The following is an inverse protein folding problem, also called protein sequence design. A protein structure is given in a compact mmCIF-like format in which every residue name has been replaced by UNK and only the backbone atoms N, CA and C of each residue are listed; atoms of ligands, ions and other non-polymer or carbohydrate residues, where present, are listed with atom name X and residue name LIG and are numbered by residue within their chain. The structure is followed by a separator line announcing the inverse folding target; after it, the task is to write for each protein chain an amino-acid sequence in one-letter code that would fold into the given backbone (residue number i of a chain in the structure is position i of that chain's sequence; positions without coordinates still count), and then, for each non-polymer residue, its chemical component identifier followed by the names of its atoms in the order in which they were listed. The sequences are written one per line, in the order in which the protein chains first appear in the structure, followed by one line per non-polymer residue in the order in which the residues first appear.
data_IF_067467190692
#
_entry.id   IF_067467190692
#
_cell.length_a   1.000
_cell.length_b   1.000
_cell.length_c   1.000
_cell.angle_alpha   90.00
_cell.angle_beta   90.00
_cell.angle_gamma   90.00
#
_symmetry.space_group_name_H-M   'P 1'
#
loop_
_entity.id
_entity.type
_entity.pdbx_description
1 polymer ?
#
# COMPACT_ATOMS: atom_id res chain seq x y z
N UNK A 1 34.85 -1.93 5.87
CA UNK A 1 34.42 -3.13 5.00
C UNK A 1 33.76 -3.68 5.65
N UNK A 2 32.77 -4.13 6.14
CA UNK A 2 31.39 -4.92 6.66
C UNK A 2 29.99 -4.52 6.29
N UNK A 3 28.99 -4.64 5.50
CA UNK A 3 28.15 -4.82 5.62
C UNK A 3 27.04 -4.40 6.32
N UNK A 4 26.46 -3.34 6.82
CA UNK A 4 25.45 -3.09 7.34
C UNK A 4 24.56 -3.06 6.28
N UNK A 5 23.69 -3.86 6.39
CA UNK A 5 22.27 -3.60 5.25
C UNK A 5 21.53 -2.42 6.03
N UNK A 6 21.26 -1.85 5.12
CA UNK A 6 20.20 -1.02 4.75
C UNK A 6 19.32 -1.41 4.31
N UNK A 7 18.25 -2.25 5.37
CA UNK A 7 16.66 -2.44 4.89
C UNK A 7 16.13 -1.52 4.01
N UNK A 8 16.33 -1.15 2.81
CA UNK A 8 15.69 -0.57 1.95
C UNK A 8 14.00 -1.29 1.51
N UNK A 9 12.92 -1.18 1.90
CA UNK A 9 11.93 -2.13 1.54
C UNK A 9 11.56 -1.31 0.18
N UNK A 10 12.32 -1.09 -0.89
CA UNK A 10 12.37 -1.28 -2.16
C UNK A 10 12.67 -2.24 -2.54
N UNK A 11 12.71 -3.18 -3.27
CA UNK A 11 12.65 -4.19 -4.00
C UNK A 11 12.62 -4.02 -5.19
N UNK A 12 13.53 -3.25 -6.11
CA UNK A 12 13.33 -2.94 -7.03
C UNK A 12 14.29 -3.78 -7.59
N UNK A 13 14.17 -5.05 -8.48
CA UNK A 13 15.35 -5.54 -8.96
C UNK A 13 14.59 -5.65 -10.48
N UNK A 14 15.23 -4.41 -11.64
CA UNK A 14 14.86 -4.42 -13.00
C UNK A 14 15.97 -4.99 -13.78
N UNK A 15 15.97 -5.54 -14.75
CA UNK A 15 16.35 -6.18 -16.23
C UNK A 15 16.68 -6.99 -16.68
N UNK A 16 16.12 -7.75 -17.92
CA UNK A 16 15.70 -7.03 -19.03
C UNK A 16 15.44 -8.29 -20.31
N UNK A 17 14.32 -8.47 -20.83
CA UNK A 17 14.61 -8.38 -22.35
C UNK A 17 13.21 -9.02 -22.61
N UNK A 18 12.62 -8.06 -23.49
CA UNK A 18 11.44 -8.52 -24.63
C UNK A 18 11.65 -7.15 -25.34
N UNK A 19 12.76 -6.93 -26.54
CA UNK A 19 12.54 -5.88 -27.12
C UNK A 19 11.21 -6.04 -28.09
N UNK A 20 10.50 -5.60 -28.04
CA UNK A 20 9.34 -5.41 -29.24
C UNK A 20 9.85 -4.08 -29.71
N UNK A 21 10.59 -4.35 -31.52
CA UNK A 21 10.78 -3.34 -32.18
C UNK A 21 9.27 -3.89 -32.45
N UNK A 22 8.30 -2.82 -32.93
CA UNK A 22 7.61 -2.40 -34.12
C UNK A 22 7.81 -2.52 -35.36
N UNK A 23 7.79 -3.42 -35.93
CA UNK A 23 7.88 -3.70 -37.70
C UNK A 23 6.71 -3.49 -37.95
N UNK A 24 6.98 -2.11 -38.47
CA UNK A 24 5.22 -1.58 -39.87
C UNK A 24 5.84 -2.27 -40.53
N UNK A 25 4.60 -3.76 -41.06
CA UNK A 25 4.49 -4.06 -42.02
C UNK A 25 3.49 -3.00 -43.21
N UNK A 26 3.77 -2.32 -43.39
CA UNK A 26 2.92 -1.41 -44.62
C UNK A 26 2.33 -2.65 -45.40
N UNK A 27 0.70 -2.36 -45.26
CA UNK A 27 -0.52 -3.15 -45.93
C UNK A 27 -0.86 -2.52 -47.07
N UNK A 28 -0.19 -2.38 -48.17
CA UNK A 28 -0.87 -1.49 -49.43
C UNK A 28 -1.88 -3.01 -49.67
N UNK A 29 -3.05 -2.24 -50.00
CA UNK A 29 -4.10 -3.30 -50.78
C UNK A 29 -5.07 -2.49 -51.05
N UNK A 30 -5.39 -2.25 -52.11
CA UNK A 30 -6.36 -1.63 -53.46
C UNK A 30 -7.29 -2.90 -53.28
N UNK A 31 -8.78 -2.40 -53.09
CA UNK A 31 -9.48 -3.25 -53.55
C UNK A 31 -10.77 -2.78 -53.86
N UNK A 32 -11.79 -2.11 -54.79
CA UNK A 32 -12.63 -1.17 -55.23
C UNK A 32 -13.88 -2.42 -55.33
N UNK A 33 -14.94 -2.04 -54.97
CA UNK A 33 -16.16 -3.10 -55.07
C UNK A 33 -16.94 -2.89 -54.24
N UNK A 34 -17.95 -1.93 -54.58
CA UNK A 34 -19.35 -1.39 -53.71
C UNK A 34 -20.55 -2.57 -53.59
N UNK A 35 -21.27 -2.23 -52.94
CA UNK A 35 -22.41 -2.92 -52.64
C UNK A 35 -23.39 -2.57 -51.46
N UNK A 36 -24.08 -1.72 -50.99
CA UNK A 36 -25.57 -1.58 -50.28
C UNK A 36 -25.76 -1.92 -49.24
N UNK A 37 -25.97 -1.18 -47.88
CA UNK A 37 -26.53 -1.58 -46.93
C UNK A 37 -26.05 -0.03 -45.43
N UNK A 38 -27.18 0.49 -45.17
CA UNK A 38 -27.27 1.58 -44.76
C UNK A 38 -26.52 0.99 -42.75
N UNK A 39 -25.55 1.20 -42.79
CA UNK A 39 -24.50 0.85 -41.51
C UNK A 39 -25.25 2.22 -40.27
N UNK A 40 -26.28 1.72 -39.59
CA UNK A 40 -26.01 2.57 -38.29
C UNK A 40 -25.09 3.10 -37.87
N UNK A 41 -24.95 4.62 -37.65
CA UNK A 41 -23.71 5.32 -36.99
C UNK A 41 -23.60 4.91 -35.72
N UNK A 42 -23.61 3.85 -35.25
CA UNK A 42 -23.21 3.05 -33.69
C UNK A 42 -21.45 3.27 -33.62
N UNK A 43 -21.20 4.34 -33.07
CA UNK A 43 -19.99 4.08 -32.44
C UNK A 43 -19.08 3.05 -31.79
N UNK A 44 -20.01 2.92 -30.64
CA UNK A 44 -20.25 2.07 -29.54
C UNK A 44 -21.12 0.49 -29.96
N UNK A 45 -20.92 -0.48 -29.88
CA UNK A 45 -21.33 -1.93 -29.67
C UNK A 45 -21.84 -2.68 -28.51
N UNK A 46 -22.27 -2.77 -27.75
CA UNK A 46 -22.29 -4.14 -26.85
C UNK A 46 -22.48 -5.53 -27.63
N UNK A 47 -21.73 -6.77 -26.97
CA UNK A 47 -22.33 -7.78 -27.54
C UNK A 47 -22.97 -7.68 -26.68
N UNK A 48 -23.75 -7.52 -25.52
CA UNK A 48 -25.26 -7.85 -24.68
C UNK A 48 -25.57 -6.70 -23.84
N UNK A 49 -26.46 -6.04 -24.51
CA UNK A 49 -26.99 -4.63 -23.65
C UNK A 49 -27.19 -4.77 -22.32
N UNK A 50 -27.55 -6.14 -21.51
CA UNK A 50 -27.81 -6.31 -20.63
C UNK A 50 -26.47 -5.88 -19.40
N UNK A 51 -25.02 -5.86 -20.09
CA UNK A 51 -23.72 -5.19 -19.70
C UNK A 51 -23.96 -4.08 -19.27
N UNK A 52 -24.78 -3.16 -19.81
CA UNK A 52 -25.02 -1.54 -19.28
C UNK A 52 -25.44 -1.34 -17.55
N UNK A 53 -26.68 -2.19 -17.39
CA UNK A 53 -27.14 -2.42 -16.20
C UNK A 53 -27.00 -3.94 -15.58
N UNK A 54 -25.94 -4.06 -14.55
CA UNK A 54 -25.56 -4.83 -14.12
C UNK A 54 -26.12 -4.83 -12.18
N UNK A 55 -26.43 -6.15 -11.34
CA UNK A 55 -26.07 -6.33 -10.05
C UNK A 55 -24.83 -6.93 -9.30
N UNK A 56 -24.17 -6.27 -8.62
CA UNK A 56 -23.26 -7.22 -7.68
C UNK A 56 -23.26 -7.32 -6.31
N UNK A 57 -23.01 -8.43 -5.97
CA UNK A 57 -22.93 -8.74 -4.48
C UNK A 57 -22.20 -7.65 -3.73
N UNK A 58 -22.18 -7.60 -2.11
CA UNK A 58 -21.03 -6.73 -1.33
C UNK A 58 -19.55 -7.23 -1.95
N UNK A 59 -19.43 -8.97 -2.16
CA UNK A 59 -18.38 -8.86 -1.72
C UNK A 59 -17.90 -9.62 -3.64
N UNK A 60 -18.08 -8.91 -4.36
CA UNK A 60 -18.30 -9.26 -6.07
C UNK A 60 -16.92 -8.71 -6.32
N UNK A 61 -15.82 -9.24 -6.54
CA UNK A 61 -15.04 -8.48 -7.05
C UNK A 61 -14.41 -7.60 -8.23
N UNK A 62 -15.78 -8.35 -9.52
CA UNK A 62 -15.35 -7.13 -10.61
C UNK A 62 -16.86 -7.48 -11.92
N UNK A 63 -17.08 -6.42 -12.44
CA UNK A 63 -18.08 -6.97 -13.46
C UNK A 63 -16.57 -6.21 -14.99
N UNK A 64 -17.43 -7.23 -16.03
CA UNK A 64 -16.71 -6.97 -17.01
C UNK A 64 -17.65 -6.47 -17.93
N UNK A 65 -17.33 -5.66 -19.07
CA UNK A 65 -17.74 -5.35 -20.54
C UNK A 65 -17.27 -5.65 -21.19
N UNK A 66 -17.79 -6.28 -22.56
CA UNK A 66 -17.31 -6.19 -24.22
C UNK A 66 -18.32 -5.54 -24.96
N UNK A 67 -17.30 -4.45 -25.75
CA UNK A 67 -17.77 -4.00 -26.66
C UNK A 67 -16.79 -3.44 -27.64
N UNK A 68 -17.57 -3.41 -29.14
CA UNK A 68 -16.83 -2.86 -29.99
C UNK A 68 -16.90 -1.21 -30.52
N UNK A 69 -15.40 -0.65 -30.60
CA UNK A 69 -15.63 0.77 -31.13
C UNK A 69 -15.18 0.87 -32.22
N UNK A 70 -15.59 2.33 -33.25
CA UNK A 70 -15.23 2.67 -34.36
C UNK A 70 -13.61 3.43 -34.37
N UNK A 71 -13.57 3.33 -32.82
CA UNK A 71 -12.49 4.44 -33.35
C UNK A 71 -11.71 4.67 -31.83
N UNK A 72 -10.85 5.39 -31.32
CA UNK A 72 -10.53 5.36 -29.56
C UNK A 72 -11.87 5.71 -29.10
N UNK A 73 -11.54 5.51 -27.69
CA UNK A 73 -12.91 5.23 -26.76
C UNK A 73 -11.96 5.66 -25.36
N UNK A 74 -12.94 5.98 -24.51
CA UNK A 74 -12.65 6.57 -23.05
C UNK A 74 -13.56 6.68 -21.99
N UNK A 75 -13.03 6.03 -20.66
CA UNK A 75 -14.47 5.94 -19.52
C UNK A 75 -14.37 6.73 -18.54
N UNK A 76 -15.10 7.47 -17.72
CA UNK A 76 -15.20 8.05 -17.23
C UNK A 76 -16.17 8.05 -16.15
N UNK A 77 -16.24 7.59 -14.81
CA UNK A 77 -16.83 7.49 -13.24
C UNK A 77 -17.35 8.72 -13.53
N UNK A 78 -18.84 9.01 -13.17
CA UNK A 78 -19.85 9.85 -13.18
C UNK A 78 -19.75 10.75 -11.82
N UNK A 79 -19.90 9.68 -10.59
CA UNK A 79 -20.09 9.84 -9.78
C UNK A 79 -18.99 10.02 -8.41
N UNK A 80 -18.81 11.33 -7.96
CA UNK A 80 -17.16 11.82 -7.72
C UNK A 80 -17.23 10.02 -6.36
N UNK A 81 -18.07 9.76 -5.63
CA UNK A 81 -18.03 9.52 -4.80
C UNK A 81 -17.58 7.66 -4.77
N UNK A 82 -18.07 7.47 -6.09
CA UNK A 82 -17.72 5.81 -6.03
C UNK A 82 -16.04 5.88 -6.49
N UNK A 83 -15.70 6.47 -6.93
CA UNK A 83 -14.07 6.55 -7.42
C UNK A 83 -13.32 6.26 -6.27
N UNK A 84 -13.87 5.89 -4.67
CA UNK A 84 -13.22 5.53 -3.34
C UNK A 84 -13.56 4.02 -3.45
N UNK A 85 -14.48 2.93 -4.42
CA UNK A 85 -14.96 2.09 -4.25
C UNK A 85 -14.53 1.12 -6.09
N UNK A 86 -14.46 2.23 -6.93
CA UNK A 86 -14.50 1.70 -7.99
C UNK A 86 -13.04 1.86 -8.89
N UNK A 87 -12.65 0.92 -9.67
CA UNK A 87 -11.53 1.31 -10.36
C UNK A 87 -11.71 0.42 -11.90
N UNK A 88 -11.38 1.40 -12.50
CA UNK A 88 -11.94 0.70 -14.12
C UNK A 88 -10.55 0.40 -15.03
N UNK A 89 -10.63 -0.74 -15.62
CA UNK A 89 -9.34 -0.85 -16.98
C UNK A 89 -9.31 -1.72 -17.61
N UNK A 90 -8.86 -1.67 -19.14
CA UNK A 90 -8.30 -0.06 -19.39
C UNK A 90 -9.92 0.77 -19.04
N UNK A 91 -9.60 2.26 -18.89
CA UNK A 91 -10.06 3.01 -19.29
C UNK A 91 -10.01 4.06 -20.59
N UNK A 92 -8.93 3.96 -21.19
CA UNK A 92 -8.62 4.44 -22.05
C UNK A 92 -8.90 2.98 -23.64
N UNK A 93 -8.73 3.20 -24.67
CA UNK A 93 -8.24 2.38 -25.80
C UNK A 93 -7.87 3.58 -27.21
N UNK A 94 -7.11 3.36 -28.00
CA UNK A 94 -6.57 4.02 -28.78
C UNK A 94 -7.01 3.33 -30.43
N UNK A 95 -7.05 2.03 -30.57
CA UNK A 95 -7.71 1.67 -31.69
C UNK A 95 -9.17 1.53 -31.41
N UNK A 96 -9.65 1.10 -32.74
CA UNK A 96 -11.41 0.83 -32.79
C UNK A 96 -10.84 -1.12 -32.93
N UNK A 97 -12.21 -1.31 -32.51
CA UNK A 97 -12.38 -2.76 -32.28
C UNK A 97 -12.98 -3.24 -31.61
N UNK A 98 -12.95 -4.75 -31.16
CA UNK A 98 -13.21 -5.58 -29.84
C UNK A 98 -12.70 -5.08 -28.82
N UNK A 99 -13.25 -4.63 -27.41
CA UNK A 99 -12.63 -4.15 -26.17
C UNK A 99 -13.10 -5.27 -25.03
N UNK A 100 -12.12 -5.62 -24.17
CA UNK A 100 -13.11 -6.06 -22.63
C UNK A 100 -12.72 -4.80 -21.46
N UNK A 101 -13.34 -4.15 -20.92
CA UNK A 101 -13.70 -3.57 -19.94
C UNK A 101 -13.70 -4.31 -18.31
N UNK A 102 -12.62 -4.24 -18.15
CA UNK A 102 -12.88 -4.80 -16.20
C UNK A 102 -13.25 -3.80 -15.53
N UNK A 103 -14.20 -3.84 -14.55
CA UNK A 103 -14.72 -2.65 -13.69
C UNK A 103 -14.65 -3.29 -12.06
N UNK A 104 -13.24 -2.93 -11.74
CA UNK A 104 -13.00 -3.38 -10.20
C UNK A 104 -14.06 -3.03 -8.84
N UNK A 105 -14.90 -3.91 -8.04
CA UNK A 105 -15.26 -3.35 -7.21
C UNK A 105 -14.95 -3.66 -5.67
N UNK A 106 -14.69 -2.58 -5.07
CA UNK A 106 -14.33 -3.37 -3.83
C UNK A 106 -15.34 -3.96 -2.72
N UNK A 107 -15.20 -4.38 -1.77
CA UNK A 107 -16.54 -5.11 -0.99
C UNK A 107 -16.94 -3.96 -0.32
N UNK A 108 -18.34 -3.97 -0.24
CA UNK A 108 -19.41 -2.63 0.26
C UNK A 108 -19.77 -2.81 1.52
N UNK A 109 -19.21 -2.37 2.48
CA UNK A 109 -18.60 -2.33 3.39
C UNK A 109 -19.77 -1.55 4.47
N UNK A 110 -20.54 -0.85 3.62
CA UNK A 110 -21.28 0.80 4.34
C UNK A 110 -22.68 0.04 5.25
N UNK A 111 -22.93 -0.87 4.64
CA UNK A 111 -24.48 -1.43 5.41
C UNK A 111 -25.73 -1.33 4.17
N UNK A 112 -25.11 -0.12 2.93
CA UNK A 112 -26.19 0.04 2.75
C UNK A 112 -25.97 -0.27 0.93
N UNK A 113 -26.75 -0.21 -0.06
CA UNK A 113 -26.55 -0.60 -1.37
C UNK A 113 -26.22 1.01 -2.11
N UNK A 114 -25.18 0.39 -3.01
CA UNK A 114 -24.64 1.74 -3.54
C UNK A 114 -24.16 1.59 -4.85
N UNK A 115 -24.65 2.87 -5.84
CA UNK A 115 -24.58 2.05 -7.80
C UNK A 115 -23.25 3.39 -7.65
N UNK A 116 -22.44 3.00 -8.79
CA UNK A 116 -21.94 3.74 -9.71
C UNK A 116 -22.19 3.77 -11.35
N UNK A 117 -22.50 5.03 -11.55
CA UNK A 117 -22.37 4.90 -13.32
C UNK A 117 -20.86 5.72 -13.98
N UNK A 118 -20.94 4.91 -14.93
CA UNK A 118 -19.77 4.84 -15.35
C UNK A 118 -20.17 5.57 -17.36
N UNK A 119 -19.58 6.40 -17.81
CA UNK A 119 -19.97 6.85 -19.15
C UNK A 119 -18.73 6.21 -19.98
N UNK A 120 -19.11 5.71 -21.13
CA UNK A 120 -18.15 5.21 -22.05
C UNK A 120 -18.32 6.05 -23.65
N UNK A 121 -17.30 6.23 -24.07
CA UNK A 121 -17.87 7.78 -24.68
C UNK A 121 -16.76 7.13 -26.34
N UNK A 122 -17.36 7.19 -27.37
CA UNK A 122 -16.53 6.78 -29.11
C UNK A 122 -17.41 7.99 -29.95
N UNK A 123 -16.44 8.65 -29.67
CA UNK A 123 -17.10 9.89 -30.92
C UNK A 123 -18.27 11.15 -30.07
N UNK A 124 -18.98 10.77 -31.18
CA UNK A 124 -20.37 11.17 -30.59
C UNK A 124 -21.26 10.58 -29.83
N UNK A 125 -20.99 9.57 -29.55
CA UNK A 125 -21.48 8.40 -28.93
C UNK A 125 -21.17 8.16 -27.36
N UNK A 126 -22.10 8.00 -26.44
CA UNK A 126 -22.04 7.75 -25.01
C UNK A 126 -23.34 6.94 -24.74
N UNK A 127 -22.15 5.72 -24.01
CA UNK A 127 -22.83 4.42 -23.60
C UNK A 127 -22.87 4.96 -22.04
N UNK A 128 -24.03 4.88 -21.10
CA UNK A 128 -24.03 4.82 -19.55
C UNK A 128 -23.99 3.40 -18.88
N UNK A 129 -22.87 3.14 -18.69
CA UNK A 129 -22.99 1.83 -17.58
C UNK A 129 -23.22 1.91 -16.34
N UNK A 130 -24.26 1.35 -15.56
CA UNK A 130 -24.46 1.59 -14.15
C UNK A 130 -24.56 0.13 -13.30
N UNK A 131 -23.77 -0.18 -12.15
CA UNK A 131 -23.40 -1.21 -11.58
C UNK A 131 -24.49 -1.05 -10.39
N UNK A 132 -25.20 -1.50 -9.95
CA UNK A 132 -25.76 -1.57 -8.65
C UNK A 132 -24.89 -2.50 -7.21
N UNK A 133 -24.08 -2.07 -6.45
CA UNK A 133 -23.68 -3.15 -5.59
C UNK A 133 -24.80 -3.63 -4.15
N UNK A 134 -24.86 -4.56 -3.88
CA UNK A 134 -26.12 -4.68 -2.51
C UNK A 134 -25.04 -4.85 -1.30
N UNK A 135 -25.40 -3.85 -0.41
CA UNK A 135 -24.91 -4.55 1.08
C UNK A 135 -24.68 -5.59 1.46
N UNK A 136 -25.12 -6.75 0.94
CA UNK A 136 -25.11 -8.31 1.25
C UNK A 136 -24.21 -8.93 0.83
N UNK A 137 -23.53 -9.90 0.65
CA UNK A 137 -22.52 -10.81 0.20
C UNK A 137 -23.59 -11.97 -0.54
N UNK A 138 -22.71 -12.58 -1.62
CA UNK A 138 -23.88 -13.32 -2.21
C UNK A 138 -24.23 -14.62 -0.94
N UNK A 139 -23.31 -14.66 -0.17
CA UNK A 139 -23.74 -16.08 0.95
C UNK A 139 -24.99 -15.23 1.65
N UNK A 140 -25.51 -14.27 1.51
CA UNK A 140 -26.49 -13.39 2.52
C UNK A 140 -25.75 -13.18 3.64
N UNK A 141 -24.64 -13.07 3.88
CA UNK A 141 -24.39 -12.09 5.15
C UNK A 141 -23.79 -10.68 5.06
N UNK A 142 -23.56 -10.07 6.07
CA UNK A 142 -23.11 -8.03 5.83
C UNK A 142 -22.07 -8.86 6.00
N UNK A 143 -20.93 -7.87 5.23
CA UNK A 143 -19.39 -7.70 5.11
C UNK A 143 -18.62 -7.08 6.49
N UNK A 144 -18.10 -7.35 6.95
CA UNK A 144 -17.68 -6.62 8.49
C UNK A 144 -17.60 -5.06 8.03
N UNK A 145 -17.82 -3.89 8.84
CA UNK A 145 -17.74 -2.86 8.36
C UNK A 145 -16.22 -2.66 9.52
N UNK A 146 -15.22 -2.39 9.24
CA UNK A 146 -14.25 -1.46 9.77
C UNK A 146 -14.29 -0.17 10.55
N UNK A 147 -14.39 -0.06 11.89
CA UNK A 147 -14.32 0.39 13.05
C UNK A 147 -12.92 1.11 13.13
N UNK A 148 -12.57 2.46 13.21
CA UNK A 148 -11.38 2.54 13.23
C UNK A 148 -11.28 2.28 14.93
N UNK A 149 -10.04 1.92 15.36
CA UNK A 149 -9.73 1.54 16.95
C UNK A 149 -10.17 3.06 17.96
N UNK A 150 -10.94 3.20 18.10
CA UNK A 150 -10.83 4.59 19.48
C UNK A 150 -9.54 4.54 19.89
N UNK A 151 -8.41 5.36 19.69
CA UNK A 151 -7.79 5.75 20.60
C UNK A 151 -7.39 7.15 21.53
N UNK A 152 -6.73 6.92 22.39
CA UNK A 152 -7.46 8.20 23.72
C UNK A 152 -6.22 8.44 23.68
N UNK A 153 -4.78 8.27 23.55
CA UNK A 153 -3.20 9.11 23.23
C UNK A 153 -2.70 8.77 21.83
N UNK A 154 -1.43 9.52 21.61
CA UNK A 154 -1.45 10.22 20.33
C UNK A 154 0.51 10.05 20.60
N UNK A 155 1.24 9.07 19.89
CA UNK A 155 2.52 8.87 19.97
C UNK A 155 3.29 10.59 19.61
N UNK A 156 4.09 10.73 20.65
CA UNK A 156 4.74 12.03 19.95
C UNK A 156 5.90 11.76 19.09
N UNK A 157 6.62 10.76 20.25
CA UNK A 157 8.00 10.59 19.46
C UNK A 157 8.56 9.05 20.01
N UNK A 158 9.27 8.10 19.03
CA UNK A 158 9.68 7.00 19.31
C UNK A 158 11.29 6.74 19.37
N UNK A 159 12.19 5.93 20.31
CA UNK A 159 13.51 6.19 19.99
C UNK A 159 13.95 4.36 20.52
N UNK A 160 14.69 4.50 19.80
CA UNK A 160 15.49 3.34 19.35
C UNK A 160 17.00 2.87 19.80
N UNK A 161 17.14 2.22 20.82
CA UNK A 161 18.63 1.85 21.20
C UNK A 161 19.19 0.16 20.84
N UNK A 162 20.29 0.12 20.21
CA UNK A 162 20.66 -1.09 19.95
C UNK A 162 21.88 -1.38 21.39
N UNK A 163 20.68 -2.79 21.88
CA UNK A 163 22.08 -3.74 23.11
C UNK A 163 22.95 -4.59 22.31
N UNK A 164 23.80 -4.59 23.05
CA UNK A 164 24.70 -5.92 22.23
C UNK A 164 25.88 -6.56 23.65
N UNK A 165 25.37 -7.46 23.43
CA UNK A 165 26.32 -8.36 25.14
C UNK A 165 25.97 -7.84 26.70
N UNK A 166 24.51 -7.11 26.25
CA UNK A 166 24.41 -6.58 27.73
C UNK A 166 24.78 -5.37 27.82
N UNK A 167 25.41 -4.45 27.07
CA UNK A 167 25.74 -2.99 27.25
C UNK A 167 24.94 -2.23 26.57
N UNK A 168 24.06 -1.60 26.29
CA UNK A 168 23.30 -0.34 25.74
C UNK A 168 24.41 0.10 24.96
N UNK A 169 24.58 0.05 23.92
CA UNK A 169 25.16 1.29 22.60
C UNK A 169 24.86 2.30 22.33
N UNK A 170 24.74 3.23 23.74
CA UNK A 170 24.61 4.78 23.14
C UNK A 170 24.89 6.04 22.63
N UNK A 171 25.76 5.03 21.54
CA UNK A 171 26.73 5.75 20.53
C UNK A 171 25.73 5.64 18.97
N UNK A 172 24.75 5.23 18.70
CA UNK A 172 23.82 4.67 18.13
C UNK A 172 22.24 4.73 18.07
N UNK A 173 21.73 6.15 18.50
CA UNK A 173 20.64 6.87 18.99
C UNK A 173 19.58 6.84 17.65
N UNK A 174 18.55 5.98 17.61
CA UNK A 174 17.89 6.78 16.79
C UNK A 174 16.24 6.93 17.12
N UNK A 175 16.04 8.29 16.92
CA UNK A 175 14.51 8.86 17.17
C UNK A 175 13.59 9.26 15.43
N UNK A 176 12.63 8.24 16.19
CA UNK A 176 11.07 9.04 15.12
C UNK A 176 10.45 9.76 15.84
N UNK A 177 9.97 10.94 14.98
CA UNK A 177 9.39 12.21 15.30
C UNK A 177 8.00 12.05 14.82
N UNK A 178 6.88 12.33 15.29
CA UNK A 178 5.34 12.45 14.79
C UNK A 178 4.81 13.24 14.93
N UNK A 179 4.58 14.25 13.66
CA UNK A 179 3.87 15.40 13.58
C UNK A 179 2.14 15.35 13.24
N UNK A 180 1.38 15.99 14.23
CA UNK A 180 -0.28 15.95 13.41
C UNK A 180 -0.84 17.51 13.62
N UNK A 181 -1.98 17.41 12.68
CA UNK A 181 -2.67 18.56 12.28
C UNK A 181 -3.82 18.27 12.59
N UNK A 182 -4.52 18.61 13.51
CA UNK A 182 -6.26 18.03 13.96
C UNK A 182 -6.81 16.75 14.44
N UNK A 183 -5.30 16.38 14.92
CA UNK A 183 -5.65 15.02 15.50
C UNK A 183 -5.38 13.84 13.86
N UNK A 184 -4.17 14.44 12.98
CA UNK A 184 -4.19 13.64 11.54
C UNK A 184 -2.94 13.74 11.52
N UNK A 185 -2.38 12.47 11.27
CA UNK A 185 -0.83 12.95 10.82
C UNK A 185 -0.41 13.06 9.99
N UNK A 186 0.99 14.05 9.51
CA UNK A 186 0.95 15.04 8.29
C UNK A 186 2.73 14.97 8.30
N UNK A 187 3.23 14.25 9.12
CA UNK A 187 4.54 14.14 8.67
C UNK A 187 5.14 12.77 10.04
N UNK A 188 6.00 12.41 9.89
CA UNK A 188 7.14 11.43 10.14
C UNK A 188 8.16 11.87 9.59
N UNK A 189 9.25 11.47 10.59
CA UNK A 189 10.76 11.77 10.52
C UNK A 189 11.69 11.17 11.23
N UNK A 190 12.66 10.28 10.50
CA UNK A 190 13.39 9.41 11.56
C UNK A 190 15.29 10.08 11.42
N UNK A 191 15.64 10.25 12.58
CA UNK A 191 17.39 11.00 12.51
C UNK A 191 18.06 9.86 13.34
N UNK A 192 19.11 10.34 12.96
CA UNK A 192 19.69 9.44 13.99
C UNK A 192 20.99 10.08 14.38
N UNK A 193 21.42 9.85 15.93
CA UNK A 193 21.80 10.67 16.96
C UNK A 193 23.50 9.35 16.75
N UNK A 194 24.52 10.25 16.00
CA UNK A 194 25.77 9.47 16.46
C UNK A 194 27.42 10.16 17.30
N UNK A 195 27.62 9.64 18.32
CA UNK A 195 28.84 10.67 19.08
C UNK A 195 30.09 10.30 18.34
N UNK A 196 30.66 11.27 17.84
CA UNK A 196 32.00 11.43 17.05
C UNK A 196 32.80 11.65 18.93
N UNK A 197 34.06 11.11 18.47
CA UNK A 197 35.21 11.92 19.73
C UNK A 197 36.25 12.46 18.88
N UNK A 198 36.00 14.26 18.82
CA UNK A 198 36.97 14.87 17.89
C UNK A 198 37.82 15.69 19.66
N UNK A 199 38.91 15.53 19.18
CA UNK A 199 40.12 16.14 20.24
C UNK A 199 39.96 15.60 21.44
N UNK A 200 39.48 14.42 22.02
CA UNK A 200 38.90 13.87 23.01
C UNK A 200 37.67 14.62 23.88
N UNK A 201 37.26 15.18 23.17
CA UNK A 201 35.61 15.90 23.53
C UNK A 201 34.58 15.17 22.69
N UNK A 202 33.38 14.24 23.55
CA UNK A 202 32.80 13.27 22.52
C UNK A 202 31.41 14.56 22.49
N UNK A 203 30.90 14.78 20.74
CA UNK A 203 29.96 15.10 20.24
C UNK A 203 28.95 14.48 19.75
N UNK A 204 27.96 15.37 19.95
CA UNK A 204 26.79 14.46 19.11
C UNK A 204 26.33 14.97 17.76
N UNK A 205 26.41 14.60 17.41
CA UNK A 205 25.41 14.75 15.68
C UNK A 205 24.35 14.20 15.54
N UNK A 206 23.40 14.74 15.48
CA UNK A 206 21.89 14.70 15.20
C UNK A 206 21.58 14.64 12.87
N UNK A 207 21.26 13.53 12.40
CA UNK A 207 21.25 13.30 11.32
C UNK A 207 20.13 12.85 10.74
N UNK A 208 19.13 13.83 9.89
CA UNK A 208 17.70 13.31 9.65
C UNK A 208 18.11 12.31 8.51
N UNK A 209 17.77 11.08 9.05
CA UNK A 209 17.71 9.84 7.75
C UNK A 209 16.91 9.49 6.64
N UNK A 210 15.51 10.00 7.19
CA UNK A 210 14.37 9.93 6.03
C UNK A 210 12.96 11.03 6.88
N UNK A 211 12.31 11.24 6.28
CA UNK A 211 11.08 12.00 6.87
C UNK A 211 9.68 11.58 5.47
N UNK A 212 8.58 11.37 6.13
CA UNK A 212 7.59 11.48 5.40
C UNK A 212 6.61 12.63 5.77
N UNK A 213 5.60 13.70 4.20
CA UNK A 213 5.23 14.53 4.63
C UNK A 213 4.17 13.70 3.70
N UNK A 214 3.21 13.80 4.55
CA UNK A 214 1.16 13.38 3.84
C UNK A 214 0.36 14.48 3.70
N UNK A 215 -0.06 14.61 2.85
CA UNK A 215 -1.41 15.85 2.66
C UNK A 215 -2.33 14.99 1.92
N UNK A 216 -3.53 15.40 2.97
CA UNK A 216 -4.85 14.75 2.52
C UNK A 216 -5.69 15.58 1.62
N UNK A 217 -6.66 14.94 0.52
CA UNK A 217 -7.44 15.92 0.34
C UNK A 217 -8.96 14.77 0.21
N UNK A 218 -9.63 14.80 1.55
CA UNK A 218 -10.72 13.88 2.01
C UNK A 218 -11.83 14.25 0.50
N UNK A 219 -12.12 15.23 -0.05
CA UNK A 219 -12.89 15.63 -0.66
C UNK A 219 -12.67 15.08 -1.86
N UNK A 220 -11.74 14.53 -2.44
CA UNK A 220 -11.36 13.61 -3.64
C UNK A 220 -10.47 12.23 -3.48
N UNK A 221 -11.41 11.68 -2.47
CA UNK A 221 -10.49 10.48 -1.47
C UNK A 221 -9.54 10.21 -2.10
N UNK A 222 -8.22 11.22 -1.39
CA UNK A 222 -7.27 11.09 -2.28
C UNK A 222 -6.33 11.45 -0.51
N UNK A 223 -5.02 10.75 -0.83
CA UNK A 223 -4.06 11.14 -0.29
C UNK A 223 -2.84 11.58 -1.01
N UNK A 224 -1.68 12.51 -1.09
CA UNK A 224 -0.37 12.50 -1.37
C UNK A 224 0.25 12.16 -0.05
N UNK A 225 0.99 11.28 -0.62
CA UNK A 225 2.61 11.58 0.58
C UNK A 225 3.71 12.03 -0.39
N UNK A 226 4.90 12.37 0.40
CA UNK A 226 6.59 11.90 -0.39
C UNK A 226 7.19 11.52 0.66
N UNK A 227 7.89 10.78 0.31
CA UNK A 227 8.97 9.99 1.55
C UNK A 227 10.71 10.80 0.89
N UNK A 228 11.75 11.21 1.78
CA UNK A 228 13.01 11.75 1.56
C UNK A 228 13.59 10.84 1.98
N UNK A 229 14.76 10.12 1.80
CA UNK A 229 15.66 9.43 2.26
C UNK A 229 17.57 10.55 2.07
N UNK A 230 18.21 10.15 3.10
CA UNK A 230 19.42 11.41 3.32
C UNK A 230 20.21 11.23 3.82
N UNK A 231 21.50 11.66 2.86
CA UNK A 231 22.92 10.99 3.86
C UNK A 231 23.33 11.63 4.24
N UNK A 232 24.62 11.72 5.56
CA UNK A 232 25.24 12.78 6.57
C UNK A 232 25.16 14.17 6.39
N UNK A 233 25.16 14.30 5.09
CA UNK A 233 25.65 15.71 4.09
C UNK A 233 23.96 16.39 4.50
N UNK A 234 22.36 15.98 4.64
CA UNK A 234 21.26 16.29 4.40
C UNK A 234 21.25 16.50 3.37
N UNK A 235 22.13 15.82 2.04
CA UNK A 235 21.68 15.66 0.49
C UNK A 235 20.58 14.27 0.74
N UNK A 236 19.55 14.38 0.01
CA UNK A 236 18.21 14.06 -0.31
C UNK A 236 18.88 12.67 -1.28
N UNK A 237 19.38 11.62 -1.32
CA UNK A 237 19.79 10.30 -2.34
C UNK A 237 18.47 9.69 -2.69
N UNK A 238 17.64 9.49 -2.04
CA UNK A 238 16.86 8.89 -2.56
C UNK A 238 14.80 9.58 -2.20
N UNK A 239 13.90 9.64 -2.92
CA UNK A 239 12.32 10.06 -3.46
C UNK A 239 11.79 9.14 -3.72
N UNK A 240 10.56 9.23 -2.79
CA UNK A 240 9.57 8.30 -3.74
C UNK A 240 8.02 9.55 -3.00
N UNK A 241 7.71 9.75 -4.33
CA UNK A 241 6.70 10.73 -4.72
C UNK A 241 5.32 9.43 -4.88
N UNK A 242 3.84 9.94 -3.90
CA UNK A 242 3.08 8.24 -3.75
C UNK A 242 1.90 9.12 -4.25
N UNK A 243 0.65 8.71 -5.03
CA UNK A 243 -0.66 9.13 -5.07
C UNK A 243 -1.46 8.29 -5.25
N UNK A 244 -2.15 8.23 -4.01
CA UNK A 244 -3.18 7.54 -2.74
C UNK A 244 -4.47 7.61 -2.95
N UNK A 245 -5.22 6.81 -3.94
CA UNK A 245 -6.57 6.34 -3.56
C UNK A 245 -6.87 6.26 -2.40
N UNK A 246 -7.97 6.65 -1.55
CA UNK A 246 -8.22 5.73 -0.29
C UNK A 246 -9.78 5.59 -0.61
N UNK A 247 -10.79 4.67 0.27
CA UNK A 247 -11.68 4.07 -0.28
C UNK A 247 -12.66 4.83 0.97
N UNK A 248 -13.60 4.53 1.16
CA UNK A 248 -15.22 5.31 2.03
C UNK A 248 -14.39 5.32 3.60
N UNK A 249 -13.73 3.82 4.31
CA UNK A 249 -12.93 3.92 5.35
C UNK A 249 -11.92 4.97 5.54
N UNK A 250 -11.28 5.87 4.64
CA UNK A 250 -10.04 6.65 4.23
C UNK A 250 -8.84 5.66 4.60
N UNK A 251 -8.89 4.46 3.92
CA UNK A 251 -7.82 3.03 4.23
C UNK A 251 -7.40 3.50 2.45
N UNK A 252 -5.77 3.36 2.01
CA UNK A 252 -5.17 3.53 0.74
C UNK A 252 -5.61 2.06 0.26
N UNK A 253 -6.58 2.00 -0.63
CA UNK A 253 -6.89 0.90 -2.07
C UNK A 253 -6.06 1.25 -3.22
N UNK A 254 -5.29 2.06 -3.30
CA UNK A 254 -4.72 1.71 -4.74
C UNK A 254 -3.56 3.15 -4.39
N UNK A 255 -1.95 3.13 -4.69
CA UNK A 255 -0.89 3.56 -4.60
C UNK A 255 0.17 3.73 -5.85
N UNK A 256 0.06 4.84 -6.63
CA UNK A 256 0.93 4.99 -7.35
C UNK A 256 1.92 5.78 -7.23
N UNK A 257 3.41 5.03 -7.09
CA UNK A 257 4.44 5.41 -6.31
C UNK A 257 4.88 5.60 -7.54
N UNK A 258 6.33 6.59 -7.41
CA UNK A 258 6.97 7.19 -8.20
C UNK A 258 8.51 7.28 -7.33
N UNK A 259 9.30 6.16 -7.74
CA UNK A 259 10.49 6.46 -7.11
C UNK A 259 11.92 7.23 -8.31
N UNK A 260 12.24 7.77 -7.48
CA UNK A 260 14.01 8.78 -7.89
C UNK A 260 15.11 8.43 -7.23
N UNK A 261 16.28 7.88 -7.56
CA UNK A 261 17.37 7.95 -7.16
C UNK A 261 18.11 9.26 -7.57
N UNK A 262 18.13 10.02 -6.71
CA UNK A 262 19.10 11.33 -6.72
C UNK A 262 20.30 11.39 -6.91
N UNK A 263 20.62 10.23 -7.04
CA UNK A 263 22.32 9.60 -7.39
C UNK A 263 22.69 8.99 -8.67
N UNK A 264 21.56 8.85 -8.86
CA UNK A 264 22.03 8.62 -10.47
C UNK A 264 21.33 9.06 -11.55
N UNK A 265 21.30 8.78 -12.41
CA UNK A 265 20.32 9.36 -13.85
C UNK A 265 19.94 8.66 -14.64
N UNK A 266 19.28 7.55 -13.63
CA UNK A 266 18.73 6.30 -14.28
C UNK A 266 16.92 7.19 -14.42
N UNK A 267 16.44 7.15 -14.88
CA UNK A 267 14.66 6.99 -15.51
C UNK A 267 13.87 6.79 -13.77
N UNK A 268 12.86 7.64 -13.57
CA UNK A 268 12.51 7.14 -12.12
C UNK A 268 11.23 6.13 -12.55
N UNK A 269 11.07 5.13 -11.47
CA UNK A 269 10.15 4.12 -11.69
C UNK A 269 9.04 3.98 -11.21
N UNK A 270 8.31 3.78 -12.06
CA UNK A 270 6.73 3.86 -11.48
C UNK A 270 6.21 2.17 -11.12
N UNK A 271 5.33 2.58 -10.26
CA UNK A 271 5.09 1.31 -9.73
C UNK A 271 3.43 1.37 -9.00
N UNK A 272 2.25 0.58 -9.61
CA UNK A 272 0.82 0.48 -8.54
C UNK A 272 0.85 -0.36 -8.06
N UNK A 273 0.12 0.26 -6.65
CA UNK A 273 0.09 -0.97 -5.25
C UNK A 273 -1.59 -1.08 -5.44
N UNK A 274 -1.96 -2.31 -5.34
CA UNK A 274 -3.69 -1.95 -4.90
C UNK A 274 -3.92 -3.01 -3.93
N UNK A 275 -4.38 -2.34 -2.94
CA UNK A 275 -5.49 -3.43 -1.56
C UNK A 275 -6.72 -3.46 -1.30
N UNK A 276 -7.05 -4.79 -1.16
CA UNK A 276 -8.31 -4.90 -1.29
C UNK A 276 -8.60 -5.83 0.12
N UNK A 277 -9.24 -5.39 1.12
CA UNK A 277 -9.80 -5.40 2.47
C UNK A 277 -8.55 -5.36 3.07
N UNK A 278 -7.87 -4.05 3.03
CA UNK A 278 -6.93 -4.07 4.07
C UNK A 278 -5.75 -4.52 3.69
N UNK A 279 -5.38 -5.31 2.82
CA UNK A 279 -4.34 -6.12 1.93
C UNK A 279 -4.04 -5.79 1.24
N UNK A 280 -2.66 -5.83 0.80
CA UNK A 280 -1.92 -5.69 -0.28
C UNK A 280 -2.40 -6.53 -1.38
N UNK A 281 -2.55 -6.73 -2.38
CA UNK A 281 -3.01 -7.78 -3.16
C UNK A 281 -2.01 -7.84 -4.25
N UNK A 282 -1.49 -6.79 -5.44
CA UNK A 282 -0.71 -6.40 -6.28
C UNK A 282 0.00 -5.34 -6.32
N UNK A 283 1.31 -6.12 -6.85
CA UNK A 283 2.93 -4.84 -6.65
C UNK A 283 2.81 -4.74 -8.36
N UNK A 284 2.41 -3.48 -9.42
CA UNK A 284 2.22 -3.45 -10.48
C UNK A 284 3.29 -3.84 -11.50
N UNK A 285 3.07 -4.81 -11.73
CA UNK A 285 3.74 -5.93 -12.68
C UNK A 285 2.99 -7.23 -11.94
N UNK A 286 1.99 -8.29 -13.16
CA UNK A 286 1.19 -9.03 -12.89
C UNK A 286 2.44 -10.62 -12.28
N UNK A 287 3.48 -9.87 -11.94
CA UNK A 287 4.86 -11.46 -11.02
C UNK A 287 4.05 -11.35 -9.65
N UNK A 288 4.44 -10.43 -8.63
CA UNK A 288 4.54 -10.04 -7.51
C UNK A 288 3.04 -9.78 -6.48
N UNK A 289 2.74 -10.73 -5.43
CA UNK A 289 1.58 -10.81 -4.97
C UNK A 289 1.62 -11.12 -3.43
N UNK A 290 1.30 -10.09 -2.12
CA UNK A 290 1.57 -10.39 -1.31
C UNK A 290 0.27 -10.46 -0.90
N UNK A 291 -0.19 -11.84 0.57
CA UNK A 291 -1.73 -11.72 1.07
C UNK A 291 -1.18 -12.36 2.49
N UNK A 292 -2.02 -11.28 3.05
CA UNK A 292 -1.96 -11.29 4.88
C UNK A 292 -2.80 -12.38 4.88
N UNK A 293 -2.71 -13.39 6.16
CA UNK A 293 -4.07 -14.57 6.40
C UNK A 293 -4.22 -13.59 7.90
N UNK A 294 -5.37 -14.08 8.30
CA UNK A 294 -5.70 -13.64 9.80
C UNK A 294 -6.59 -14.79 10.85
N UNK A 295 -6.48 -14.72 11.76
CA UNK A 295 -7.37 -15.43 12.49
C UNK A 295 -7.49 -15.02 14.22
N UNK A 296 -8.67 -14.72 14.28
CA UNK A 296 -8.97 -14.37 16.14
C UNK A 296 -8.68 -12.89 15.87
N UNK A 297 -8.87 -11.94 14.83
CA UNK A 297 -8.67 -10.22 14.56
C UNK A 297 -6.84 -9.90 15.06
N UNK A 298 -6.23 -10.95 14.32
CA UNK A 298 -4.43 -10.78 14.22
C UNK A 298 -4.18 -11.84 12.88
N UNK A 299 -3.03 -10.86 12.05
CA UNK A 299 -2.05 -11.03 11.26
C UNK A 299 -1.47 -12.41 11.20
N UNK A 300 -2.21 -13.77 11.43
CA UNK A 300 -0.94 -15.13 11.59
C UNK A 300 0.35 -15.51 10.31
N UNK A 301 0.05 -14.80 9.36
CA UNK A 301 0.63 -15.14 8.33
C UNK A 301 1.46 -13.68 7.15
N UNK A 302 2.28 -13.91 6.81
CA UNK A 302 2.55 -13.37 5.43
C UNK A 302 2.75 -14.27 4.36
N UNK A 303 2.09 -14.34 3.62
CA UNK A 303 2.22 -15.27 2.13
C UNK A 303 2.62 -14.18 0.94
N UNK A 304 3.51 -14.84 -0.02
CA UNK A 304 4.60 -13.95 -1.22
C UNK A 304 4.08 -14.83 -1.98
N UNK A 305 3.68 -14.67 -3.64
CA UNK A 305 3.57 -15.20 -4.79
C UNK A 305 4.80 -14.49 -5.73
N UNK A 306 5.54 -15.15 -6.71
CA UNK A 306 6.45 -14.60 -7.26
C UNK A 306 6.04 -14.42 -8.67
N UNK A 307 5.71 -15.07 -9.36
CA UNK A 307 4.80 -14.86 -10.63
C UNK A 307 2.82 -15.58 -10.29
N UNK A 308 2.67 -14.96 -11.70
CA UNK A 308 1.31 -15.73 -11.52
C UNK A 308 1.11 -17.21 -11.43
N UNK A 309 2.06 -17.84 -12.04
CA UNK A 309 1.82 -19.29 -11.93
C UNK A 309 2.63 -20.33 -10.67
N UNK A 310 3.01 -19.42 -10.20
CA UNK A 310 3.63 -19.79 -8.52
C UNK A 310 2.59 -19.94 -7.49
N UNK A 311 2.70 -21.29 -6.31
CA UNK A 311 1.76 -20.78 -5.41
C UNK A 311 2.29 -19.88 -4.31
N UNK A 312 1.17 -19.57 -3.64
CA UNK A 312 1.57 -18.81 -2.34
C UNK A 312 2.22 -19.36 -1.58
N UNK A 313 3.28 -18.76 -1.00
CA UNK A 313 4.83 -19.62 0.04
C UNK A 313 4.31 -18.51 1.20
N UNK A 314 4.54 -18.72 2.44
CA UNK A 314 4.65 -18.18 3.55
C UNK A 314 5.98 -17.33 3.68
N UNK A 315 5.86 -16.08 3.77
CA UNK A 315 7.02 -15.34 4.03
C UNK A 315 7.56 -15.46 6.03
N UNK A 316 6.53 -15.15 6.68
CA UNK A 316 6.21 -14.66 7.44
C UNK A 316 5.61 -15.24 8.62
N UNK A 317 5.51 -15.83 9.94
CA UNK A 317 4.54 -16.32 10.75
C UNK A 317 4.73 -15.74 11.94
N UNK A 318 3.47 -14.96 12.59
CA UNK A 318 3.28 -14.07 13.78
C UNK A 318 2.55 -14.90 14.78
N UNK A 319 2.89 -14.65 16.13
CA UNK A 319 2.53 -14.95 17.11
C UNK A 319 2.13 -13.55 17.93
N UNK A 320 1.31 -13.98 18.91
CA UNK A 320 0.85 -12.90 19.64
C UNK A 320 0.88 -12.94 21.16
N UNK A 321 0.94 -12.06 22.19
CA UNK A 321 0.91 -11.71 23.49
C UNK A 321 -0.82 -12.20 23.95
N UNK A 322 -1.23 -11.68 25.35
CA UNK A 322 -2.67 -11.67 25.18
C UNK A 322 -2.71 -10.17 25.11
N UNK A 323 -1.65 -9.25 25.43
CA UNK A 323 -2.58 -7.76 25.67
C UNK A 323 -2.57 -7.35 24.36
N UNK A 324 -3.59 -5.89 24.20
CA UNK A 324 -4.55 -5.33 23.73
C UNK A 324 -2.94 -4.51 22.55
N UNK A 325 -3.05 -4.93 21.43
CA UNK A 325 -2.33 -3.78 20.81
C UNK A 325 -2.68 -2.54 20.99
N UNK A 326 -1.77 -1.58 20.78
CA UNK A 326 -1.69 -0.49 21.75
C UNK A 326 -2.95 0.39 21.55
N UNK A 327 -3.69 0.92 22.68
CA UNK A 327 -4.53 1.62 22.68
C UNK A 327 -3.85 3.60 21.86
N UNK A 328 -3.40 3.34 21.47
CA UNK A 328 -2.59 4.92 21.25
C UNK A 328 -2.98 4.80 19.13
N UNK A 329 -2.88 5.75 19.15
CA UNK A 329 -2.79 6.35 17.39
C UNK A 329 -1.91 5.44 16.39
N UNK A 330 -1.05 4.39 17.02
CA UNK A 330 -0.05 4.22 16.33
C UNK A 330 0.12 2.63 16.42
N UNK A 331 0.00 1.84 15.58
CA UNK A 331 0.14 0.60 15.38
C UNK A 331 1.44 -0.21 15.81
N UNK A 332 2.36 -0.38 16.71
CA UNK A 332 3.43 -0.80 17.29
C UNK A 332 3.75 -1.84 16.91
N UNK A 333 3.16 -2.83 16.32
CA UNK A 333 3.65 -4.44 15.64
C UNK A 333 4.38 -4.11 14.28
N UNK A 334 4.07 -2.83 13.60
CA UNK A 334 4.61 -2.02 12.29
C UNK A 334 5.53 -1.96 12.46
N UNK A 335 6.29 -1.65 14.48
CA UNK A 335 7.78 -0.95 14.13
C UNK A 335 8.67 -1.33 14.27
N UNK A 336 9.14 -2.77 14.33
CA UNK A 336 9.92 -3.42 13.42
C UNK A 336 9.95 -3.67 11.80
N UNK A 337 8.97 -3.43 11.19
CA UNK A 337 9.10 -3.63 9.88
C UNK A 337 9.51 -2.32 9.28
N UNK A 338 9.44 -1.08 9.88
CA UNK A 338 9.46 0.57 9.32
C UNK A 338 8.60 0.77 8.37
N UNK A 339 7.40 0.10 8.35
CA UNK A 339 6.18 0.17 7.30
C UNK A 339 5.34 1.38 8.17
N UNK A 340 5.84 2.39 8.05
CA UNK A 340 5.10 3.96 8.31
C UNK A 340 3.62 3.68 7.85
N UNK A 341 3.70 3.71 7.26
CA UNK A 341 2.25 3.79 6.43
C UNK A 341 0.70 2.92 7.32
N UNK A 342 1.39 1.52 7.58
CA UNK A 342 0.88 0.74 8.10
C UNK A 342 0.58 0.88 9.41
N UNK A 343 1.74 1.49 10.32
CA UNK A 343 1.91 1.71 11.97
C UNK A 343 0.96 3.32 12.19
N UNK A 344 0.74 4.20 11.09
CA UNK A 344 0.08 5.01 10.94
C UNK A 344 -1.74 4.92 10.66
N UNK A 345 -1.57 3.19 10.34
CA UNK A 345 -3.24 2.75 10.20
C UNK A 345 -3.67 3.05 8.57
N UNK A 346 -3.06 3.83 7.90
CA UNK A 346 -3.60 4.15 5.84
C UNK A 346 -3.59 2.96 5.62
N UNK A 347 -2.95 1.67 5.76
CA UNK A 347 -3.08 0.23 5.23
C UNK A 347 -4.22 -0.84 5.59
N UNK A 348 -4.84 -0.30 6.61
CA UNK A 348 -6.02 -1.14 7.26
C UNK A 348 -5.95 -1.99 8.31
N UNK A 349 -6.57 -2.72 8.40
CA UNK A 349 -6.86 -3.33 9.79
C UNK A 349 -5.51 -3.43 10.71
N UNK A 350 -5.41 -3.48 11.87
CA UNK A 350 -4.37 -3.70 12.85
C UNK A 350 -4.63 -4.79 13.63
N UNK A 351 -3.34 -5.53 14.05
CA UNK A 351 -3.97 -6.45 14.44
C UNK A 351 -4.22 -6.18 16.40
N UNK A 352 -4.83 -7.18 16.84
CA UNK A 352 -5.89 -6.74 17.94
C UNK A 352 -4.72 -6.91 19.23
N UNK A 353 -3.79 -7.80 19.04
CA UNK A 353 -3.28 -7.80 20.00
C UNK A 353 -1.20 -7.96 19.79
N UNK A 354 -0.69 -7.58 20.96
CA UNK A 354 0.61 -7.28 20.51
C UNK A 354 1.48 -8.61 20.32
N UNK A 355 2.49 -8.06 19.33
CA UNK A 355 3.12 -9.32 18.83
C UNK A 355 4.06 -10.23 19.72
N UNK A 356 3.79 -11.13 20.07
CA UNK A 356 4.85 -12.06 20.92
C UNK A 356 6.60 -12.66 20.58
N UNK A 357 6.07 -13.13 18.64
CA UNK A 357 7.34 -12.85 17.74
C UNK A 357 6.90 -13.08 16.39
N UNK A 358 7.96 -12.99 15.74
CA UNK A 358 7.87 -13.31 14.12
C UNK A 358 8.85 -14.20 13.41
N UNK A 359 8.66 -15.23 12.92
CA UNK A 359 9.48 -16.34 12.50
C UNK A 359 9.27 -15.89 10.86
N UNK A 360 10.88 -15.82 9.85
CA UNK A 360 10.67 -16.22 8.87
C UNK A 360 11.26 -17.73 8.56
N UNK A 361 10.92 -17.96 7.00
CA UNK A 361 10.86 -19.80 6.51
C UNK A 361 12.30 -20.05 7.08
N UNK A 362 13.45 -18.76 7.10
CA UNK A 362 15.13 -18.78 6.63
C UNK A 362 15.58 -19.31 8.20
N UNK A 363 14.73 -18.96 9.31
CA UNK A 363 14.88 -19.69 10.33
C UNK A 363 15.24 -18.81 11.56
N UNK A 364 15.10 -17.33 10.96
CA UNK A 364 15.19 -16.02 12.02
C UNK A 364 13.82 -15.76 12.71
N UNK A 365 14.09 -15.69 13.71
CA UNK A 365 13.36 -15.11 14.58
C UNK A 365 13.09 -13.58 15.63
N UNK A 366 12.21 -12.85 15.88
CA UNK A 366 12.47 -11.84 16.59
C UNK A 366 11.39 -12.11 17.63
N UNK A 367 11.79 -12.09 18.89
CA UNK A 367 11.45 -12.12 19.98
C UNK A 367 10.50 -10.81 20.70
N UNK A 368 9.79 -10.41 21.21
CA UNK A 368 9.09 -9.17 21.78
C UNK A 368 8.51 -9.38 23.09
N UNK A 369 8.92 -8.36 24.04
CA UNK A 369 8.57 -8.29 25.54
C UNK A 369 8.53 -6.79 25.57
N UNK A 370 7.52 -6.12 26.23
CA UNK A 370 6.61 -5.22 26.97
C UNK A 370 6.89 -4.77 28.28
N UNK A 371 7.15 -3.39 28.57
CA UNK A 371 6.35 -2.84 29.63
C UNK A 371 5.25 -1.44 30.01
N UNK A 372 4.58 -1.43 29.97
CA UNK A 372 3.60 -0.42 30.26
C UNK A 372 3.73 0.73 31.75
N UNK A 373 3.24 1.74 31.19
CA UNK A 373 2.83 3.00 32.06
C UNK A 373 1.74 2.28 32.50
N UNK A 374 1.26 3.77 34.28
CA UNK A 374 0.34 3.60 34.75
C UNK A 374 -1.08 3.23 33.96
N UNK A 375 -1.03 4.21 33.17
CA UNK A 375 -1.91 4.76 32.62
C UNK A 375 -2.29 3.26 31.49
N UNK A 376 -1.41 2.41 31.40
CA UNK A 376 -1.78 0.72 30.75
C UNK A 376 -1.08 1.07 29.28
N UNK A 377 -0.64 2.39 28.85
CA UNK A 377 0.16 2.48 27.54
C UNK A 377 1.64 1.83 27.14
N UNK A 378 1.82 1.51 26.28
CA UNK A 378 3.36 0.61 26.13
C UNK A 378 4.59 1.69 26.57
N UNK A 379 5.11 1.31 27.12
CA UNK A 379 6.25 2.52 27.46
C UNK A 379 7.54 2.17 26.86
N UNK A 380 8.13 0.61 26.91
CA UNK A 380 9.28 0.25 25.91
C UNK A 380 8.55 -0.92 25.50
N UNK A 381 9.42 -0.96 24.22
CA UNK A 381 9.50 -2.91 23.71
C UNK A 381 11.08 -3.11 23.03
N UNK A 382 11.02 -4.63 23.94
CA UNK A 382 12.43 -5.12 23.21
C UNK A 382 12.40 -5.99 22.59
N UNK A 383 12.72 -5.81 21.42
CA UNK A 383 13.05 -6.78 20.51
C UNK A 383 13.95 -7.40 20.51
N UNK A 384 14.19 -9.07 20.76
CA UNK A 384 15.24 -9.51 21.02
C UNK A 384 15.45 -10.25 19.46
N UNK A 385 16.46 -10.24 18.35
CA UNK A 385 16.71 -10.98 17.06
C UNK A 385 17.66 -12.14 17.47
N UNK A 386 17.54 -13.26 16.78
CA UNK A 386 17.76 -14.89 16.51
C UNK A 386 18.17 -14.53 15.24
N UNK A 387 19.28 -14.36 14.74
CA UNK A 387 19.21 -14.91 13.29
C UNK A 387 19.94 -16.35 12.81
N UNK A 388 19.68 -16.86 11.95
CA UNK A 388 20.03 -18.15 11.40
C UNK A 388 21.84 -18.15 11.11
N UNK A 389 22.57 -19.33 12.31
CA UNK A 389 23.80 -19.47 11.77
C UNK A 389 24.58 -18.65 13.29
N UNK A 390 24.17 -17.59 14.08
CA UNK A 390 24.59 -16.36 14.75
C UNK A 390 24.33 -17.03 15.86
N UNK A 391 25.13 -17.27 17.14
CA UNK A 391 24.96 -17.64 18.64
C UNK A 391 25.04 -16.41 19.16
N UNK A 392 24.78 -15.65 19.32
CA UNK A 392 24.40 -14.24 20.36
C UNK A 392 23.33 -13.52 19.53
N UNK A 393 22.35 -13.60 20.16
CA UNK A 393 20.87 -12.65 19.65
C UNK A 393 21.65 -10.91 20.13
N UNK A 394 20.97 -10.32 19.14
CA UNK A 394 21.20 -8.30 19.33
C UNK A 394 19.45 -8.17 19.68
N UNK A 395 19.50 -7.21 20.27
CA UNK A 395 18.54 -6.84 21.02
C UNK A 395 18.05 -5.46 21.05
N UNK A 396 17.22 -4.91 20.38
CA UNK A 396 16.85 -3.43 19.84
C UNK A 396 15.56 -2.94 21.06
N UNK A 397 16.09 -1.79 21.74
CA UNK A 397 14.63 -1.45 22.96
C UNK A 397 14.34 -0.18 22.19
N UNK A 398 12.84 -0.13 22.05
CA UNK A 398 12.13 1.24 21.57
C UNK A 398 11.17 1.48 22.68
N UNK A 399 11.86 2.69 23.21
CA UNK A 399 11.15 3.59 24.17
C UNK A 399 9.76 4.84 23.43
N UNK A 400 8.46 4.71 24.22
CA UNK A 400 7.70 5.40 23.38
C UNK A 400 7.45 6.48 24.24
N UNK A 401 7.24 7.87 23.54
CA UNK A 401 6.52 8.99 24.54
C UNK A 401 5.45 9.57 23.78
N UNK A 402 4.17 9.67 25.11
CA UNK A 402 3.13 10.40 24.05
C UNK A 402 3.06 11.43 24.45
N UNK A 403 1.90 12.29 23.65
CA UNK A 403 1.83 13.78 23.89
C UNK A 403 0.95 13.95 25.13
N UNK A 404 1.35 14.70 25.71
CA UNK A 404 0.50 15.86 27.45
C UNK A 404 0.70 14.42 28.35
N UNK A 405 1.65 13.82 28.50
CA UNK A 405 2.04 12.76 29.81
C UNK A 405 3.10 13.02 30.33
#
# INVERSE_FOLDING_TARGET
MKKILLFIQVFVAVCLTACYTNVITDYEGEGDGGGGGNPSNQFITLSDPAQLNQTAYADSPSCEITFTTTSSWESYIQNDEARSWVTVTPSAGEEAGEHTMQILLDENTTGNPRTVRIELNCQSQTETITINQEAVRQDGSFPESYEPDPFEAWVERITITEVTEGVENRNNWLEIRFGYNDNQIQYIEKTGIYTENIEGEEIQNETILSDIHINYMPEDHRLFYEQNTYENNNQVTQKLYSECMLNEQGHIRENQATYFDMMSNEEPISIVYRYKNFRLQNIGSDQEQFQYIWSDQNRVETQEKITSDAEYATLETFTYTTEENNKANLDLNQLYQENYLSMVGLLGKRSQNLLASISDKKGSRTEFTYTFNMSGYVETITATHFFEGIKTPTKQVYTIFYQGF
#
